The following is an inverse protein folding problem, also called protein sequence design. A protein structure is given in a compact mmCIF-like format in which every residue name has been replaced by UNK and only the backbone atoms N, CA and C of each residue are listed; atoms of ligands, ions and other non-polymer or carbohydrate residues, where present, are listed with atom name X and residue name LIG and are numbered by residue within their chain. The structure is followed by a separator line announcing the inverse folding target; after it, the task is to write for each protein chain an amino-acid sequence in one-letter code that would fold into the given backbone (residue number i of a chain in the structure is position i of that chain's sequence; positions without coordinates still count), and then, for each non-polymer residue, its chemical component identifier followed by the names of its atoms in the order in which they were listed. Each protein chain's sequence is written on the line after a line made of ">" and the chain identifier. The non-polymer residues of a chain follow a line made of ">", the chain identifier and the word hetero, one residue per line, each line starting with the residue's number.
data_IF_830433002286
#
_entry.id   IF_830433002286
#
_cell.length_a   1.000
_cell.length_b   1.000
_cell.length_c   1.000
_cell.angle_alpha   90.00
_cell.angle_beta   90.00
_cell.angle_gamma   90.00
#
_symmetry.space_group_name_H-M   'P 1'
#
loop_
_entity.id
_entity.type
_entity.pdbx_description
1 polymer ?
#
# COMPACT_ATOMS: atom_id res chain seq x y z
N UNK A 1 6.94 9.03 -4.45
CA UNK A 1 5.45 9.16 -4.28
C UNK A 1 5.27 8.49 -2.93
N UNK A 2 3.94 9.06 -2.40
CA UNK A 2 3.43 8.06 -1.13
C UNK A 2 2.07 7.95 -1.16
N UNK A 3 1.98 6.90 -0.50
CA UNK A 3 0.44 6.25 -1.19
C UNK A 3 -0.57 6.40 0.13
N UNK A 4 -1.61 6.95 -0.34
CA UNK A 4 -2.95 7.54 0.67
C UNK A 4 -3.41 6.14 1.37
N UNK A 5 -3.45 6.53 2.73
CA UNK A 5 -4.37 5.81 3.33
C UNK A 5 -3.55 4.47 3.92
N UNK A 6 -1.98 4.20 3.52
CA UNK A 6 -1.60 2.88 3.66
C UNK A 6 -1.80 2.17 3.70
N UNK A 7 -1.77 1.34 5.22
CA UNK A 7 -2.10 -0.08 5.46
C UNK A 7 -3.69 0.04 5.26
N UNK A 8 -4.75 0.92 5.29
CA UNK A 8 -5.83 1.16 5.46
C UNK A 8 -6.49 0.68 4.04
N UNK A 9 -5.47 0.47 2.66
CA UNK A 9 -5.43 -0.32 1.84
C UNK A 9 -5.95 -1.52 1.39
N UNK A 10 -5.53 -2.75 2.82
CA UNK A 10 -5.69 -4.01 3.07
C UNK A 10 -6.33 -4.18 3.89
N UNK A 11 -7.64 -5.04 3.38
CA UNK A 11 -8.88 -5.52 4.25
C UNK A 11 -8.20 -6.87 5.40
N UNK A 12 -8.75 -6.88 6.04
CA UNK A 12 -8.26 -7.85 7.01
C UNK A 12 -9.45 -9.17 6.27
N UNK A 13 -8.73 -10.14 6.84
CA UNK A 13 -9.08 -11.25 6.33
C UNK A 13 -10.27 -11.35 6.76
N UNK A 14 -11.37 -11.94 6.14
CA UNK A 14 -12.56 -12.01 6.31
C UNK A 14 -12.35 -13.82 7.91
N UNK A 15 -13.75 -13.19 8.94
CA UNK A 15 -13.18 -13.55 10.00
C UNK A 15 -12.27 -13.25 11.00
N UNK A 16 -11.36 -12.67 10.70
CA UNK A 16 -9.92 -12.38 11.64
C UNK A 16 -10.67 -10.86 11.60
N UNK A 17 -11.27 -9.92 11.32
CA UNK A 17 -11.74 -8.57 12.01
C UNK A 17 -12.27 -8.66 13.51
N UNK A 18 -12.57 -9.65 14.24
CA UNK A 18 -12.69 -9.67 16.22
C UNK A 18 -11.09 -9.25 16.35
N UNK A 19 -10.28 -10.35 15.90
CA UNK A 19 -9.20 -10.11 16.20
C UNK A 19 -8.02 -8.87 16.60
N UNK A 20 -9.16 -7.77 15.47
CA UNK A 20 -8.19 -6.54 15.30
C UNK A 20 -9.32 -5.45 16.15
N UNK A 21 -10.37 -6.18 16.83
CA UNK A 21 -11.52 -5.46 17.34
C UNK A 21 -10.60 -4.18 18.64
N UNK A 22 -10.92 -2.96 18.64
CA UNK A 22 -10.78 -2.34 20.05
C UNK A 22 -12.09 -1.53 20.39
N UNK A 23 -11.55 -1.27 21.67
CA UNK A 23 -13.00 -0.50 22.45
C UNK A 23 -13.14 0.98 22.81
N UNK A 24 -14.02 1.29 22.56
CA UNK A 24 -13.87 2.84 22.97
C UNK A 24 -14.75 3.06 24.25
N UNK A 25 -15.27 4.10 25.08
CA UNK A 25 -16.79 4.43 25.56
C UNK A 25 -17.74 4.30 24.94
N UNK A 26 -17.83 4.33 23.64
CA UNK A 26 -18.95 4.43 22.84
C UNK A 26 -19.51 2.46 22.48
N UNK A 27 -18.71 1.77 22.86
CA UNK A 27 -18.82 0.34 22.39
C UNK A 27 -17.45 -0.47 21.85
N UNK A 28 -17.72 -1.82 21.44
CA UNK A 28 -16.59 -2.06 20.48
C UNK A 28 -16.82 -2.49 19.27
N UNK A 29 -15.99 -2.16 18.38
CA UNK A 29 -15.49 -2.14 16.94
C UNK A 29 -14.69 -3.24 16.58
N UNK A 30 -15.43 -3.87 15.17
CA UNK A 30 -13.93 -4.38 14.38
C UNK A 30 -14.12 -3.61 12.86
N UNK A 31 -13.03 -3.84 12.71
CA UNK A 31 -12.16 -2.50 11.73
C UNK A 31 -12.36 -4.27 10.55
N UNK A 32 -12.46 -3.53 9.57
CA UNK A 32 -12.71 -4.49 7.87
C UNK A 32 -11.30 -4.47 7.49
N UNK A 33 -10.43 -2.68 7.48
CA UNK A 33 -9.17 -2.86 7.28
C UNK A 33 -8.25 -2.64 8.04
N UNK A 34 -6.51 -3.30 7.49
CA UNK A 34 -5.42 -3.43 8.38
C UNK A 34 -5.56 -1.56 9.35
N UNK A 35 -4.81 -1.23 9.94
CA UNK A 35 -3.99 -0.11 10.70
C UNK A 35 -2.99 -0.16 11.41
N UNK A 36 -2.38 0.88 11.65
CA UNK A 36 -1.24 0.98 12.75
C UNK A 36 -1.74 0.15 14.13
N UNK A 37 -0.51 -0.45 14.43
CA UNK A 37 -0.21 -1.00 16.21
C UNK A 37 -0.64 -2.65 15.80
N UNK A 38 -1.00 -3.09 14.10
CA UNK A 38 -0.90 -4.63 14.35
C UNK A 38 0.54 -5.06 13.63
N UNK A 39 0.92 -5.79 14.21
CA UNK A 39 2.45 -6.34 14.25
C UNK A 39 1.85 -6.74 12.66
N UNK A 40 1.27 -7.26 12.14
CA UNK A 40 1.57 -7.95 10.70
C UNK A 40 0.95 -6.65 9.42
N UNK A 41 0.75 -5.38 10.27
CA UNK A 41 0.11 -4.74 9.05
C UNK A 41 1.20 -4.13 7.65
N UNK A 42 2.68 -3.80 8.66
CA UNK A 42 4.16 -3.48 7.60
C UNK A 42 4.27 -4.49 6.53
N UNK A 43 4.55 -5.84 7.09
CA UNK A 43 4.74 -7.07 5.76
C UNK A 43 3.60 -7.19 4.79
N UNK A 44 2.66 -7.30 5.69
CA UNK A 44 1.22 -7.39 4.76
C UNK A 44 1.16 -6.70 3.59
N UNK A 45 1.31 -5.34 4.08
CA UNK A 45 1.23 -4.25 2.84
C UNK A 45 2.35 -4.44 1.98
N UNK A 46 3.53 -4.43 2.49
CA UNK A 46 5.26 -4.79 1.81
C UNK A 46 4.85 -6.07 0.42
N UNK A 47 4.00 -7.23 1.11
CA UNK A 47 3.86 -8.31 0.08
C UNK A 47 2.99 -7.82 -1.27
N UNK A 48 1.77 -7.01 -0.76
CA UNK A 48 0.83 -6.82 -1.70
C UNK A 48 1.64 -6.17 -2.70
N UNK A 49 2.77 -4.75 -2.08
CA UNK A 49 3.27 -4.06 -2.89
C UNK A 49 4.14 -4.77 -3.96
N UNK A 50 4.86 -5.96 -3.20
CA UNK A 50 5.90 -6.57 -3.78
C UNK A 50 5.10 -7.49 -5.15
N UNK A 51 3.92 -7.56 -5.09
CA UNK A 51 3.16 -8.49 -5.52
C UNK A 51 3.01 -8.02 -7.10
N UNK A 52 2.41 -6.69 -6.62
CA UNK A 52 2.07 -5.53 -7.80
C UNK A 52 3.08 -5.19 -9.11
N UNK A 53 4.49 -5.18 -7.97
CA UNK A 53 5.35 -4.44 -8.83
C UNK A 53 7.08 -4.95 -8.48
N UNK A 54 6.74 -6.66 -8.52
CA UNK A 54 7.53 -7.73 -8.56
C UNK A 54 8.51 -7.58 -10.45
N UNK A 55 8.00 -7.18 -10.92
CA UNK A 55 8.83 -7.32 -12.28
C UNK A 55 9.53 -5.85 -12.60
N UNK A 56 9.15 -5.02 -12.23
CA UNK A 56 9.66 -3.46 -11.79
C UNK A 56 11.02 -3.38 -10.96
N UNK A 57 11.17 -4.51 -10.02
CA UNK A 57 12.15 -4.23 -8.72
C UNK A 57 13.75 -3.59 -9.39
N UNK A 58 14.16 -3.04 -10.52
CA UNK A 58 15.40 -2.76 -11.09
C UNK A 58 15.29 -1.37 -11.17
N UNK A 59 14.20 -0.96 -11.19
CA UNK A 59 13.38 1.08 -11.61
C UNK A 59 13.06 1.12 -10.35
N UNK A 60 11.89 0.24 -10.01
CA UNK A 60 11.00 0.56 -8.58
C UNK A 60 11.58 0.08 -7.26
N UNK A 61 11.73 1.03 -6.26
CA UNK A 61 12.02 0.44 -4.99
C UNK A 61 10.64 0.51 -4.00
N UNK A 62 9.75 -0.18 -3.60
CA UNK A 62 9.27 0.28 -2.32
C UNK A 62 9.58 -0.47 -1.11
N UNK A 63 8.85 0.96 -0.29
CA UNK A 63 9.19 1.07 1.33
C UNK A 63 7.77 1.17 1.80
N UNK A 64 6.75 0.17 2.21
CA UNK A 64 6.08 0.33 3.25
C UNK A 64 5.13 1.33 1.91
N UNK A 65 4.49 2.78 2.13
CA UNK A 65 4.02 3.82 1.70
C UNK A 65 4.58 4.23 0.42
N UNK A 66 5.77 4.32 0.74
CA UNK A 66 6.81 5.38 0.12
C UNK A 66 7.33 4.05 -1.34
N UNK A 67 7.27 4.92 -2.53
CA UNK A 67 7.19 4.35 -3.59
C UNK A 67 8.45 5.18 -4.25
N UNK A 68 9.30 4.65 -4.32
CA UNK A 68 10.60 5.32 -4.99
C UNK A 68 11.28 4.79 -6.78
N UNK A 69 11.02 5.96 -7.60
CA UNK A 69 11.45 5.27 -9.21
C UNK A 69 12.86 5.62 -9.71
N UNK A 70 13.41 5.03 -9.82
CA UNK A 70 14.62 5.40 -10.48
C UNK A 70 15.27 4.84 -11.73
N UNK A 71 15.78 5.94 -12.83
CA UNK A 71 15.95 5.76 -14.58
C UNK A 71 17.40 6.55 -14.52
N UNK A 72 17.82 5.96 -15.52
CA UNK A 72 19.35 6.50 -15.91
C UNK A 72 18.93 7.59 -17.24
N UNK A 73 17.85 7.89 -17.78
CA UNK A 73 17.27 8.87 -18.23
C UNK A 73 16.01 9.59 -17.89
N UNK A 74 15.86 10.85 -18.42
CA UNK A 74 14.81 11.61 -17.92
C UNK A 74 13.30 11.01 -19.16
N UNK A 75 14.01 10.93 -20.44
CA UNK A 75 12.98 10.12 -21.50
C UNK A 75 12.61 9.15 -20.57
N UNK A 76 12.87 8.50 -20.12
CA UNK A 76 12.58 6.51 -20.30
C UNK A 76 11.85 6.87 -18.39
N UNK A 77 12.24 7.93 -17.56
CA UNK A 77 11.90 8.43 -16.80
C UNK A 77 10.22 8.18 -16.24
N UNK A 78 9.75 9.06 -17.30
CA UNK A 78 8.29 9.37 -17.56
C UNK A 78 6.99 8.05 -17.91
N UNK A 79 8.40 7.34 -19.08
CA UNK A 79 7.50 5.90 -19.23
C UNK A 79 7.29 4.90 -17.67
N UNK A 80 8.07 4.98 -16.91
CA UNK A 80 7.93 4.10 -15.98
C UNK A 80 7.03 4.77 -14.63
N UNK A 81 6.72 5.87 -15.11
CA UNK A 81 6.42 6.66 -13.90
C UNK A 81 4.94 6.27 -14.39
N UNK A 82 4.77 6.72 -15.33
CA UNK A 82 3.38 6.41 -15.85
C UNK A 82 2.48 4.97 -15.81
N UNK A 83 3.53 3.70 -16.10
CA UNK A 83 3.17 2.63 -15.77
C UNK A 83 3.42 2.42 -14.45
N UNK A 84 4.26 3.09 -13.55
CA UNK A 84 3.79 3.14 -12.11
C UNK A 84 2.27 3.24 -11.82
N UNK A 85 1.96 4.39 -12.25
CA UNK A 85 0.26 5.09 -11.75
C UNK A 85 -0.37 4.41 -12.32
N UNK A 86 -0.38 3.87 -13.83
CA UNK A 86 -1.60 3.11 -13.98
C UNK A 86 -1.41 1.58 -13.12
N UNK A 87 -0.72 0.61 -12.84
CA UNK A 87 -0.44 -0.26 -11.71
C UNK A 87 -1.22 -0.09 -10.68
N UNK A 88 -1.09 1.53 -10.01
CA UNK A 88 -1.69 1.72 -8.58
C UNK A 88 -3.31 1.82 -9.10
N UNK A 89 -3.86 2.82 -10.22
CA UNK A 89 -4.81 2.58 -10.85
C UNK A 89 -5.88 1.35 -10.64
N UNK A 90 -5.32 -0.11 -11.46
CA UNK A 90 -5.76 -1.00 -11.80
C UNK A 90 -6.16 -1.63 -10.62
N UNK A 91 -5.31 -1.64 -9.39
CA UNK A 91 -5.54 -1.83 -7.96
C UNK A 91 -6.17 -1.28 -6.91
N UNK A 92 -6.87 0.13 -7.51
CA UNK A 92 -7.61 0.59 -6.71
C UNK A 92 -6.60 1.72 -5.44
N UNK A 93 -5.24 1.62 -5.58
CA UNK A 93 -4.43 2.51 -4.72
C UNK A 93 -3.99 4.14 -5.00
N UNK A 94 -4.21 4.88 -4.19
CA UNK A 94 -3.85 6.56 -5.00
C UNK A 94 -3.13 7.30 -4.03
N UNK A 95 -2.30 7.90 -5.04
CA UNK A 95 -1.19 8.56 -4.00
C UNK A 95 -1.76 9.82 -3.03
N UNK A 96 -1.33 10.43 -2.12
CA UNK A 96 -1.00 11.63 -1.76
C UNK A 96 -1.09 12.71 -2.47
N UNK A 97 -2.07 13.47 -2.91
CA UNK A 97 -2.19 14.71 -3.65
C UNK A 97 -1.29 15.75 -2.34
N UNK A 98 -0.35 16.37 -2.33
CA UNK A 98 0.65 17.18 -1.69
C UNK A 98 0.31 18.83 -2.31
#
# INVERSE_FOLDING_TARGET
>A
MDLRWGYNNVRIKEGDEWKAAFTTPEGSFEPLVMYFGLNNSPPTFQNMMNDIFHDMSVVVIIYIDDILVFTESEEGHDEIVLEVLKRLEENDLFLKPE
#
